data_IF_075204513307
#
_entry.id   IF_075204513307
#
_cell.length_a   1.000
_cell.length_b   1.000
_cell.length_c   1.000
_cell.angle_alpha   90.00
_cell.angle_beta   90.00
_cell.angle_gamma   90.00
#
_symmetry.space_group_name_H-M   'P 1'
#
loop_
_entity.id
_entity.type
_entity.pdbx_description
1 polymer ?
#
# COMPACT_ATOMS: atom_id res chain seq x y z
N UNK A 1 -14.61 6.99 -5.45
CA UNK A 1 -14.10 7.60 -4.13
C UNK A 1 -15.50 8.54 -3.64
N UNK A 2 -15.72 8.15 -2.33
CA UNK A 2 -16.66 8.83 -1.67
C UNK A 2 -16.12 9.76 -0.04
N UNK A 3 -16.53 10.73 0.17
CA UNK A 3 -16.36 11.73 1.28
C UNK A 3 -16.16 10.83 2.43
N UNK A 4 -14.56 11.12 3.05
CA UNK A 4 -14.69 10.87 4.22
C UNK A 4 -15.90 11.02 6.18
N UNK A 5 -16.69 12.16 5.46
CA UNK A 5 -17.97 12.25 6.70
C UNK A 5 -19.01 11.02 6.65
N UNK A 6 -18.79 10.09 5.77
CA UNK A 6 -19.86 9.45 5.14
C UNK A 6 -19.39 7.76 6.43
N UNK A 7 -18.16 7.86 6.37
CA UNK A 7 -17.80 6.26 6.97
C UNK A 7 -16.70 6.80 8.38
N UNK A 8 -17.37 5.83 9.22
CA UNK A 8 -16.59 6.13 10.66
C UNK A 8 -16.13 4.70 10.72
N UNK A 9 -14.44 4.84 10.86
CA UNK A 9 -14.12 3.39 10.16
C UNK A 9 -13.15 3.63 11.82
N UNK A 10 -13.58 2.43 12.43
CA UNK A 10 -12.57 2.35 14.06
C UNK A 10 -11.31 2.15 13.50
N UNK A 11 -10.10 3.12 13.50
CA UNK A 11 -8.82 3.06 13.66
C UNK A 11 -8.53 2.01 14.53
N UNK A 12 -7.70 0.89 14.05
CA UNK A 12 -7.39 -0.25 15.09
C UNK A 12 -6.15 0.01 15.50
N UNK A 13 -5.23 0.25 16.44
CA UNK A 13 -3.37 0.29 16.30
C UNK A 13 -3.40 -0.72 17.27
N UNK A 14 -2.32 -1.72 17.72
CA UNK A 14 -1.84 -2.33 18.88
C UNK A 14 -1.79 -1.36 20.23
N UNK A 15 -2.23 -1.94 21.33
CA UNK A 15 -2.19 -1.52 22.67
C UNK A 15 -1.10 -0.32 22.91
N UNK A 16 0.59 -0.83 22.82
CA UNK A 16 1.49 -0.30 22.44
C UNK A 16 1.41 1.09 21.66
N UNK A 17 0.91 1.36 20.72
CA UNK A 17 0.40 2.35 20.11
C UNK A 17 -0.51 3.18 20.55
N UNK A 18 -1.19 2.94 21.64
CA UNK A 18 -2.91 3.83 21.80
C UNK A 18 -2.42 5.30 21.73
N UNK A 19 -1.66 5.58 22.84
CA UNK A 19 -1.25 7.03 22.58
C UNK A 19 -1.04 7.57 21.86
N UNK A 20 -0.21 7.13 20.79
CA UNK A 20 0.32 7.85 19.73
C UNK A 20 -0.56 8.03 18.63
N UNK A 21 -1.84 6.57 18.66
CA UNK A 21 -2.73 7.12 17.83
C UNK A 21 -3.65 7.44 17.45
N UNK A 22 -4.26 7.74 19.32
CA UNK A 22 -4.82 8.93 19.81
C UNK A 22 -4.61 10.40 19.16
N UNK A 23 -3.07 10.66 19.50
CA UNK A 23 -2.52 11.95 19.31
C UNK A 23 -2.60 11.86 17.76
N UNK A 24 -2.22 10.82 16.94
CA UNK A 24 -2.52 11.40 15.54
C UNK A 24 -3.19 11.62 14.97
N UNK A 25 -4.92 10.82 15.49
CA UNK A 25 -6.13 10.79 15.50
C UNK A 25 -6.73 12.41 15.64
N UNK A 26 -6.81 13.04 16.69
CA UNK A 26 -6.81 14.05 17.64
C UNK A 26 -6.09 15.40 16.29
N UNK A 27 -5.03 14.99 15.54
CA UNK A 27 -4.37 16.12 14.81
C UNK A 27 -4.76 16.15 13.19
N UNK A 28 -5.18 14.77 13.26
CA UNK A 28 -5.47 14.27 11.41
C UNK A 28 -7.19 13.97 11.54
N UNK A 29 -7.52 13.89 10.93
CA UNK A 29 -8.98 13.17 9.75
C UNK A 29 -8.86 12.55 8.53
N UNK A 30 -9.22 11.92 8.52
CA UNK A 30 -9.86 10.90 7.38
C UNK A 30 -10.30 12.11 6.08
N UNK A 31 -9.08 12.36 5.18
CA UNK A 31 -9.78 13.10 4.18
C UNK A 31 -9.83 11.92 2.60
N UNK A 32 -9.95 11.85 2.41
CA UNK A 32 -10.06 10.46 1.16
C UNK A 32 -10.19 8.95 1.73
N UNK A 33 -10.86 8.22 1.05
CA UNK A 33 -10.89 6.77 1.00
C UNK A 33 -11.16 6.28 -0.51
N UNK A 34 -9.95 5.39 -0.94
CA UNK A 34 -10.03 5.18 -2.32
C UNK A 34 -9.80 3.65 -2.36
N UNK A 35 -10.73 2.88 -2.95
CA UNK A 35 -10.95 1.40 -2.68
C UNK A 35 -10.79 0.97 -4.37
N UNK A 36 -10.09 -0.28 -4.25
CA UNK A 36 -10.04 -0.85 -5.81
C UNK A 36 -11.52 -1.25 -6.25
N UNK A 37 -11.73 -0.77 -7.53
CA UNK A 37 -13.14 -1.73 -7.96
C UNK A 37 -12.84 -2.92 -8.39
N UNK A 38 -13.96 -3.67 -8.34
CA UNK A 38 -13.89 -4.91 -8.98
C UNK A 38 -13.93 -5.36 -10.22
N UNK A 39 -14.16 -4.68 -11.43
CA UNK A 39 -13.98 -4.04 -12.73
C UNK A 39 -13.06 -3.32 -13.22
N UNK A 40 -12.95 -3.87 -14.27
CA UNK A 40 -12.06 -2.88 -15.09
C UNK A 40 -12.46 -1.57 -15.32
N UNK A 41 -11.62 -0.48 -14.47
CA UNK A 41 -12.38 1.19 -15.19
C UNK A 41 -12.62 1.42 -16.49
N UNK A 42 -13.79 2.00 -17.17
CA UNK A 42 -14.45 2.00 -18.69
C UNK A 42 -14.21 3.53 -18.30
N UNK A 43 -14.01 4.87 -18.95
CA UNK A 43 -14.28 6.22 -19.44
C UNK A 43 -13.20 6.88 -19.39
N UNK A 44 -11.66 6.51 -18.88
CA UNK A 44 -10.67 6.77 -19.03
C UNK A 44 -10.52 8.15 -20.08
N UNK A 45 -10.33 8.97 -19.67
CA UNK A 45 -10.03 10.37 -20.95
C UNK A 45 -9.03 9.65 -22.09
N UNK A 46 -9.62 10.04 -23.33
CA UNK A 46 -8.63 9.85 -24.51
C UNK A 46 -7.01 10.73 -23.86
N UNK A 47 -6.36 9.84 -24.54
CA UNK A 47 -5.17 9.88 -24.62
C UNK A 47 -4.23 11.38 -25.26
N UNK A 48 -5.06 11.98 -26.23
CA UNK A 48 -4.40 13.20 -26.60
C UNK A 48 -5.29 14.30 -25.83
N UNK A 49 -5.85 14.04 -24.78
CA UNK A 49 -6.68 15.17 -24.12
C UNK A 49 -5.67 14.81 -22.49
N UNK A 50 -4.65 14.07 -22.47
CA UNK A 50 -4.20 14.03 -21.23
C UNK A 50 -3.26 15.21 -20.51
N UNK A 51 -3.32 15.37 -19.17
CA UNK A 51 -1.62 15.68 -19.51
C UNK A 51 -1.33 15.11 -17.86
N UNK A 52 0.05 15.42 -17.76
CA UNK A 52 0.34 14.25 -16.78
C UNK A 52 -0.05 15.17 -15.28
N UNK A 53 -0.51 14.56 -14.15
CA UNK A 53 -0.65 15.20 -13.22
C UNK A 53 1.06 15.73 -12.31
N UNK A 54 2.10 14.93 -12.70
CA UNK A 54 3.13 14.67 -11.96
C UNK A 54 4.15 15.76 -12.69
N UNK A 55 4.62 15.68 -13.95
CA UNK A 55 5.27 16.58 -14.88
C UNK A 55 4.84 17.95 -15.52
N UNK A 56 3.43 17.67 -15.10
CA UNK A 56 2.85 18.56 -16.30
C UNK A 56 2.97 18.62 -17.89
N UNK A 57 3.40 17.60 -18.10
CA UNK A 57 3.87 17.49 -19.79
C UNK A 57 2.58 17.05 -20.29
N UNK A 58 2.49 16.97 -21.51
CA UNK A 58 1.04 16.27 -22.45
C UNK A 58 1.86 15.92 -23.71
N UNK A 59 0.95 15.17 -24.39
CA UNK A 59 1.88 14.63 -25.97
C UNK A 59 2.04 16.06 -26.73
N UNK A 60 3.02 15.82 -27.92
CA UNK A 60 3.97 14.87 -27.63
C UNK A 60 4.79 14.37 -26.60
N UNK A 61 5.45 15.32 -25.92
CA UNK A 61 6.59 15.33 -24.88
C UNK A 61 6.79 14.06 -23.80
N UNK A 62 5.40 13.67 -23.79
CA UNK A 62 5.27 11.73 -23.31
C UNK A 62 4.26 11.34 -23.86
N UNK A 63 4.20 10.32 -23.42
CA UNK A 63 2.85 9.36 -24.03
C UNK A 63 2.49 8.56 -22.33
N UNK A 64 1.05 7.90 -23.09
CA UNK A 64 0.12 7.53 -22.29
C UNK A 64 0.02 5.93 -22.44
N UNK A 65 0.96 5.49 -22.95
CA UNK A 65 0.34 3.88 -23.25
C UNK A 65 0.32 2.80 -21.84
N UNK A 66 1.43 3.46 -21.06
CA UNK A 66 1.10 1.96 -20.05
C UNK A 66 -0.35 2.45 -18.80
N UNK A 67 -1.14 0.97 -18.44
CA UNK A 67 -1.82 1.42 -17.18
C UNK A 67 -0.99 1.80 -16.05
N UNK A 68 -1.15 3.06 -15.70
CA UNK A 68 -0.48 3.37 -14.41
C UNK A 68 -1.76 3.35 -13.37
N UNK A 69 -1.39 2.26 -12.22
CA UNK A 69 -2.17 1.80 -11.07
C UNK A 69 -2.52 3.31 -10.40
N UNK A 70 -3.01 3.49 -9.54
CA UNK A 70 -2.92 4.32 -8.43
C UNK A 70 -2.62 3.69 -7.20
N UNK A 71 -2.99 2.64 -6.80
CA UNK A 71 -3.04 1.77 -5.89
C UNK A 71 -1.72 0.91 -6.20
N UNK A 72 -0.74 0.73 -6.03
CA UNK A 72 0.22 -0.82 -6.55
C UNK A 72 -0.52 -1.68 -6.74
N UNK A 73 0.02 -2.68 -7.74
CA UNK A 73 -0.83 -3.83 -7.59
C UNK A 73 -0.56 -5.06 -6.85
N UNK A 74 1.10 -5.13 -5.82
CA UNK A 74 1.23 -5.90 -5.34
C UNK A 74 0.48 -5.75 -3.87
N UNK A 75 -0.22 -4.46 -3.80
CA UNK A 75 -1.60 -4.11 -2.60
C UNK A 75 -2.81 -5.14 -2.87
N UNK A 76 -2.91 -5.32 -4.28
CA UNK A 76 -4.10 -6.03 -4.40
C UNK A 76 -4.87 -4.98 -5.27
N UNK A 77 -4.31 -3.71 -5.64
CA UNK A 77 -5.20 -3.12 -6.79
C UNK A 77 -5.33 -3.82 -8.55
N UNK A 78 -6.50 -4.26 -8.79
CA UNK A 78 -6.06 -4.67 -10.54
C UNK A 78 -6.47 -3.81 -11.42
N UNK A 79 -7.50 -2.68 -10.65
CA UNK A 79 -8.60 -2.19 -11.70
C UNK A 79 -7.98 -0.56 -11.54
N UNK A 80 -7.72 0.06 -10.38
CA UNK A 80 -8.02 1.22 -10.03
C UNK A 80 -6.63 1.86 -10.51
N UNK A 81 -6.87 2.41 -11.84
CA UNK A 81 -5.63 3.13 -13.33
C UNK A 81 -6.25 4.12 -13.16
N UNK A 82 -5.00 5.05 -13.34
CA UNK A 82 -5.40 6.93 -14.03
C UNK A 82 -5.12 7.05 -15.00
N UNK A 83 -5.49 8.14 -15.53
CA UNK A 83 -5.32 8.63 -17.01
C UNK A 83 -4.45 9.63 -16.55
N UNK A 84 -3.90 10.17 -15.67
CA UNK A 84 -3.13 11.76 -15.37
C UNK A 84 -1.64 11.08 -14.93
N UNK A 85 -1.00 9.86 -15.48
CA UNK A 85 0.02 9.46 -14.84
C UNK A 85 0.67 9.17 -16.57
N UNK A 86 2.13 9.89 -16.99
CA UNK A 86 2.65 9.43 -17.99
C UNK A 86 3.62 8.39 -17.70
N UNK A 87 4.16 7.24 -19.02
CA UNK A 87 4.93 6.57 -19.30
C UNK A 87 6.15 6.85 -18.21
N UNK A 88 6.42 8.26 -18.34
CA UNK A 88 8.53 8.59 -17.72
C UNK A 88 7.72 8.79 -16.56
N UNK A 89 6.73 9.60 -15.80
CA UNK A 89 6.55 8.96 -14.73
C UNK A 89 6.15 7.89 -13.91
N UNK A 90 5.56 6.99 -14.80
CA UNK A 90 5.16 5.62 -14.58
C UNK A 90 6.26 4.58 -14.09
N UNK A 91 7.11 4.92 -14.88
CA UNK A 91 8.51 4.44 -14.85
C UNK A 91 9.25 4.80 -14.25
N UNK A 92 9.39 6.20 -13.40
CA UNK A 92 9.82 6.55 -12.15
C UNK A 92 9.56 5.76 -10.88
N UNK A 93 8.17 5.85 -10.74
CA UNK A 93 6.98 5.44 -9.32
C UNK A 93 7.63 3.96 -9.58
N UNK A 94 7.24 3.32 -10.38
CA UNK A 94 7.65 2.01 -10.45
C UNK A 94 8.99 1.21 -10.15
N UNK A 95 9.84 1.92 -9.85
CA UNK A 95 11.54 1.68 -9.04
C UNK A 95 11.04 1.83 -7.85
N UNK A 96 10.35 2.81 -7.12
CA UNK A 96 10.20 3.19 -5.97
C UNK A 96 9.23 1.98 -5.49
N UNK A 97 7.61 1.98 -6.25
CA UNK A 97 7.37 0.74 -5.53
C UNK A 97 8.24 -0.74 -5.94
N UNK A 98 9.12 -0.67 -6.74
CA UNK A 98 9.98 -2.12 -6.11
C UNK A 98 10.40 -2.42 -4.96
N UNK A 99 11.53 -1.02 -4.53
CA UNK A 99 11.37 -0.61 -3.06
C UNK A 99 10.71 -1.08 -1.83
N UNK A 100 8.85 -0.42 -2.14
CA UNK A 100 7.80 -0.81 -1.15
C UNK A 100 8.07 -2.19 -1.41
N UNK A 101 7.90 -2.68 -2.01
CA UNK A 101 7.59 -4.16 -2.55
C UNK A 101 8.48 -4.94 -1.39
N UNK A 102 9.86 -5.07 -1.54
CA UNK A 102 11.06 -5.24 -0.83
C UNK A 102 10.66 -5.26 0.65
N UNK A 103 10.54 -4.10 0.78
CA UNK A 103 9.99 -3.56 2.70
C UNK A 103 9.25 -4.85 3.18
N UNK A 104 7.90 -4.63 2.16
CA UNK A 104 6.39 -5.66 2.84
C UNK A 104 7.16 -6.73 3.09
N UNK A 105 8.04 -7.38 2.23
CA UNK A 105 8.67 -8.55 2.17
C UNK A 105 7.40 -9.79 2.10
N UNK A 106 7.34 -10.81 3.10
CA UNK A 106 6.38 -11.74 3.06
C UNK A 106 4.82 -11.32 3.35
N UNK A 107 4.79 -10.14 3.91
CA UNK A 107 3.20 -9.27 4.16
C UNK A 107 2.49 -9.47 2.56
N UNK A 108 2.99 -8.70 1.67
CA UNK A 108 2.23 -8.88 0.03
C UNK A 108 2.12 -10.25 0.06
N UNK A 109 2.40 -11.39 -0.13
CA UNK A 109 1.70 -12.66 -0.16
C UNK A 109 0.31 -12.78 0.87
N UNK A 110 0.30 -12.43 2.18
CA UNK A 110 -0.52 -12.15 3.09
C UNK A 110 -2.39 -11.13 2.35
N UNK A 111 -1.52 -9.73 1.70
CA UNK A 111 -2.18 -9.21 1.46
C UNK A 111 -3.21 -9.02 0.17
N UNK A 112 -2.79 -9.97 -0.23
CA UNK A 112 -3.25 -10.26 -1.65
C UNK A 112 -4.16 -12.07 -2.00
N UNK A 113 -5.42 -11.86 -2.52
CA UNK A 113 -6.08 -13.35 -2.57
C UNK A 113 -5.97 -14.26 -3.71
N UNK A 114 -5.13 -13.21 -4.36
CA UNK A 114 -5.56 -13.80 -6.18
C UNK A 114 -4.22 -14.87 -6.14
N UNK A 115 -4.48 -16.03 -7.01
CA UNK A 115 -3.17 -16.73 -7.37
C UNK A 115 -1.96 -15.93 -8.05
N UNK A 116 -1.23 -16.67 -7.16
CA UNK A 116 0.41 -16.80 -8.16
C UNK A 116 1.08 -14.70 -7.25
N UNK A 117 0.81 -14.61 -5.98
CA UNK A 117 1.65 -13.85 -5.59
C UNK A 117 2.87 -14.12 -4.61
N UNK A 118 4.01 -14.76 -5.31
CA UNK A 118 5.41 -15.14 -4.91
C UNK A 118 6.35 -14.05 -4.08
N UNK A 119 6.41 -14.51 -3.21
CA UNK A 119 7.65 -13.80 -2.50
C UNK A 119 9.06 -15.29 -2.33
N UNK A 120 10.37 -14.45 -2.92
CA UNK A 120 11.43 -14.90 -2.66
C UNK A 120 12.46 -14.18 -1.23
N UNK A 121 12.91 -14.95 -0.37
CA UNK A 121 13.83 -14.52 0.19
C UNK A 121 15.10 -13.70 -0.28
N UNK A 122 15.77 -12.86 -0.39
CA UNK A 122 17.03 -12.57 -0.95
C UNK A 122 17.84 -13.52 -0.56
N UNK A 123 18.28 -14.20 0.35
CA UNK A 123 19.05 -15.41 0.64
C UNK A 123 18.35 -17.07 -0.24
N UNK A 124 16.98 -16.92 -0.74
CA UNK A 124 16.46 -17.83 -1.01
C UNK A 124 16.29 -18.85 -0.53
N UNK A 125 16.61 -18.68 1.08
CA UNK A 125 16.40 -19.58 1.99
C UNK A 125 14.43 -19.76 2.65
N UNK A 126 13.86 -18.65 2.11
CA UNK A 126 12.30 -18.42 2.09
C UNK A 126 11.19 -18.46 0.54
N UNK A 127 10.27 -19.51 0.44
CA UNK A 127 9.29 -19.10 -0.67
C UNK A 127 8.06 -19.08 0.22
N UNK A 128 7.46 -18.11 -0.39
CA UNK A 128 5.89 -18.10 -0.26
C UNK A 128 5.02 -17.98 -0.81
N UNK A 129 3.79 -18.35 -1.38
CA UNK A 129 3.17 -18.27 -2.46
C UNK A 129 1.72 -18.52 -1.79
N UNK A 130 0.94 -17.37 -1.91
CA UNK A 130 -1.07 -17.42 -1.68
C UNK A 130 -1.28 -18.44 -3.31
N UNK A 131 -2.30 -18.96 -2.72
CA UNK A 131 -2.57 -20.21 -3.48
C UNK A 131 -4.38 -20.42 -2.97
N UNK A 132 -4.89 -20.31 -3.82
CA UNK A 132 -6.45 -20.94 -3.35
C UNK A 132 -6.85 -22.25 -3.42
N UNK A 133 -7.41 -23.21 -2.68
CA UNK A 133 -7.54 -24.23 -2.85
C UNK A 133 -9.30 -24.68 -2.62
N UNK A 134 -9.55 -26.02 -2.65
CA UNK A 134 -11.13 -26.09 -3.09
C UNK A 134 -11.57 -25.40 -1.80
N UNK A 135 -11.20 -25.20 -0.28
CA UNK A 135 -11.79 -25.25 0.67
C UNK A 135 -11.25 -23.67 1.50
N UNK A 136 -10.66 -22.67 0.66
CA UNK A 136 -10.54 -21.61 0.61
C UNK A 136 -9.14 -21.02 0.09
N UNK A 137 -8.71 -19.65 0.31
CA UNK A 137 -7.44 -19.60 0.59
C UNK A 137 -6.18 -20.09 1.11
N UNK A 138 -4.95 -20.03 1.00
CA UNK A 138 -3.58 -19.94 1.76
C UNK A 138 -2.94 -19.80 1.61
N UNK A 139 -1.94 -20.05 2.19
CA UNK A 139 -0.49 -19.24 2.42
C UNK A 139 0.66 -20.50 2.74
N UNK A 140 0.91 -20.71 1.49
CA UNK A 140 2.20 -21.82 1.44
C UNK A 140 3.07 -21.03 1.35
N UNK A 141 3.86 -21.57 2.93
CA UNK A 141 5.45 -21.24 3.20
C UNK A 141 6.36 -22.13 2.78
N UNK A 142 7.17 -22.40 2.05
CA UNK A 142 8.21 -23.27 1.88
C UNK A 142 10.06 -23.14 2.30
N UNK A 143 10.81 -23.79 2.76
CA UNK A 143 11.79 -23.28 3.18
C UNK A 143 12.82 -24.27 2.67
N UNK A 144 13.91 -23.90 2.52
CA UNK A 144 15.04 -24.58 1.95
C UNK A 144 15.73 -26.00 3.26
N UNK A 145 15.92 -26.64 3.11
CA UNK A 145 16.63 -28.09 4.13
C UNK A 145 17.44 -27.35 4.67
N UNK A 146 17.20 -27.40 6.07
CA UNK A 146 18.07 -26.91 7.24
C UNK A 146 18.58 -25.86 7.46
N UNK A 147 17.87 -24.79 6.95
CA UNK A 147 17.48 -23.07 6.79
C UNK A 147 16.87 -22.94 8.10
N UNK A 148 17.60 -22.05 9.01
CA UNK A 148 16.72 -21.52 10.06
C UNK A 148 15.59 -20.20 10.12
N UNK A 149 14.68 -20.47 8.83
CA UNK A 149 13.75 -20.10 8.33
C UNK A 149 12.47 -20.07 9.20
N UNK A 150 12.53 -21.05 9.43
CA UNK A 150 11.43 -21.91 10.47
C UNK A 150 11.84 -22.10 12.00
N UNK A 151 11.82 -21.66 12.83
CA UNK A 151 11.67 -21.48 13.93
C UNK A 151 10.54 -22.46 14.90
N UNK A 152 10.34 -23.05 15.63
CA UNK A 152 9.01 -23.70 16.25
C UNK A 152 8.66 -23.36 18.04
N UNK A 153 8.27 -22.68 17.96
CA UNK A 153 7.94 -22.36 19.61
C UNK A 153 6.71 -23.27 20.06
N UNK A 154 6.84 -24.66 20.45
CA UNK A 154 5.68 -26.17 20.81
C UNK A 154 5.43 -25.66 21.94
N UNK A 155 5.83 -24.91 22.76
CA UNK A 155 5.40 -24.42 24.48
C UNK A 155 4.10 -23.61 24.22
N UNK A 156 4.37 -21.99 23.43
CA UNK A 156 3.44 -20.81 22.99
C UNK A 156 2.63 -21.35 21.59
N UNK A 157 2.96 -22.63 21.14
CA UNK A 157 2.44 -22.66 19.65
C UNK A 157 2.83 -21.48 18.69
N UNK A 158 4.03 -20.97 18.54
CA UNK A 158 4.09 -20.06 17.69
C UNK A 158 5.33 -20.65 16.54
N UNK A 159 4.87 -20.12 15.61
CA UNK A 159 6.11 -20.20 14.48
C UNK A 159 6.66 -18.69 14.20
N UNK A 160 7.87 -18.75 14.53
CA UNK A 160 8.95 -17.59 13.67
C UNK A 160 9.75 -18.04 12.58
N UNK A 161 9.19 -16.77 11.62
CA UNK A 161 9.90 -17.03 10.09
C UNK A 161 10.84 -15.78 10.08
N UNK A 162 12.20 -16.30 10.04
CA UNK A 162 13.52 -15.73 9.71
C UNK A 162 13.71 -15.54 7.83
N UNK A 163 13.99 -14.53 7.64
CA UNK A 163 14.27 -14.40 6.31
C UNK A 163 15.24 -13.00 6.28
N UNK A 164 15.77 -13.07 5.16
CA UNK A 164 16.87 -11.61 4.38
C UNK A 164 15.43 -11.17 3.12
N UNK A 165 15.21 -9.91 3.88
CA UNK A 165 14.58 -8.87 3.31
C UNK A 165 15.25 -8.54 1.45
N UNK A 166 15.02 -8.32 0.85
CA UNK A 166 15.22 -7.58 -0.10
C UNK A 166 16.05 -5.97 -0.18
N UNK A 167 16.79 -5.77 -0.40
CA UNK A 167 17.64 -4.58 -0.63
C UNK A 167 16.64 -3.59 -0.92
N UNK A 168 16.07 -2.71 -0.04
CA UNK A 168 15.13 -1.09 -0.54
C UNK A 168 16.03 -0.24 -0.07
N UNK A 169 15.60 0.78 -0.72
CA UNK A 169 15.80 2.21 0.24
C UNK A 169 14.40 2.89 0.58
N UNK A 170 14.51 2.96 1.82
CA UNK A 170 13.22 3.83 3.32
C UNK A 170 12.52 5.00 2.13
N UNK A 171 13.14 5.84 1.37
CA UNK A 171 12.93 7.00 0.53
C UNK A 171 12.01 6.63 -0.20
N UNK A 172 12.06 5.60 -1.11
CA UNK A 172 11.27 4.96 -2.29
C UNK A 172 9.95 4.45 -1.85
N UNK A 173 9.50 3.52 -0.45
CA UNK A 173 8.53 3.55 0.17
C UNK A 173 7.93 4.38 0.56
N UNK A 174 8.56 5.80 0.96
CA UNK A 174 7.78 7.09 1.56
C UNK A 174 7.36 7.61 0.15
N UNK A 175 8.15 7.74 -0.93
CA UNK A 175 7.25 8.44 -2.08
C UNK A 175 6.47 7.49 -2.65
N UNK A 176 6.31 5.95 -2.42
CA UNK A 176 5.24 5.03 -3.16
C UNK A 176 4.17 5.45 -2.34
N UNK A 177 4.01 5.67 -1.30
CA UNK A 177 2.92 5.93 0.02
C UNK A 177 2.42 7.82 -0.80
N UNK A 178 3.15 8.51 -0.89
CA UNK A 178 2.98 9.85 -1.34
C UNK A 178 2.18 9.83 -2.74
N UNK A 179 3.19 9.23 -3.82
CA UNK A 179 2.52 8.97 -4.99
C UNK A 179 0.73 8.28 -4.72
N UNK A 180 0.64 7.32 -4.08
CA UNK A 180 -1.00 6.87 -3.91
C UNK A 180 -1.13 8.27 -3.58
N UNK A 181 -1.26 8.78 -1.87
CA UNK A 181 -1.97 10.31 -1.44
C UNK A 181 -2.18 10.96 -2.58
N UNK A 182 -1.31 11.71 -2.80
CA UNK A 182 -1.45 12.72 -4.38
C UNK A 182 -2.04 12.13 -5.37
N UNK A 183 -2.80 10.86 -5.93
CA UNK A 183 -3.27 10.23 -6.83
C UNK A 183 -4.66 10.12 -6.26
N UNK A 184 -5.00 10.04 -5.32
CA UNK A 184 -6.15 9.52 -4.35
C UNK A 184 -6.91 10.66 -4.46
N UNK A 185 -6.41 11.97 -3.74
CA UNK A 185 -6.63 13.29 -3.67
C UNK A 185 -7.21 14.29 -4.89
N UNK A 186 -8.31 14.92 -5.06
CA UNK A 186 -9.25 15.20 -5.61
C UNK A 186 -8.18 16.60 -6.48
N UNK A 187 -7.66 16.58 -7.92
CA UNK A 187 -6.61 17.60 -8.61
C UNK A 187 -6.70 18.73 -7.57
N UNK A 188 -7.87 19.83 -7.29
CA UNK A 188 -8.02 20.91 -6.61
C UNK A 188 -7.58 21.29 -5.35
N UNK A 189 -8.16 19.76 -4.51
CA UNK A 189 -7.32 19.91 -3.17
C UNK A 189 -5.79 19.86 -3.24
N UNK A 190 -4.87 19.32 -3.76
CA UNK A 190 -3.65 19.11 -4.41
C UNK A 190 -2.79 20.11 -5.11
N UNK A 191 -3.34 21.15 -5.68
CA UNK A 191 -3.04 22.05 -6.88
C UNK A 191 -1.63 23.34 -6.05
N UNK A 192 -1.49 22.91 -4.57
CA UNK A 192 -0.17 24.32 -3.40
C UNK A 192 0.60 22.78 -3.42
N UNK A 193 0.48 21.42 -3.36
CA UNK A 193 1.15 20.65 -3.01
C UNK A 193 2.57 20.91 -3.99
N UNK A 194 3.17 21.88 -4.32
CA UNK A 194 3.76 21.92 -5.39
C UNK A 194 5.45 21.10 -4.84
N UNK A 195 6.05 21.72 -3.69
CA UNK A 195 6.59 20.53 -2.73
C UNK A 195 6.85 19.51 -2.90
N UNK A 196 5.43 18.50 -2.28
CA UNK A 196 5.17 17.11 -2.46
C UNK A 196 5.84 16.32 -4.34
N UNK A 197 4.98 17.36 -5.10
CA UNK A 197 5.36 16.91 -6.14
C UNK A 197 6.68 17.22 -6.68
N UNK A 198 7.23 18.01 -6.40
CA UNK A 198 8.67 18.23 -7.07
C UNK A 198 9.19 16.99 -6.25
N UNK A 199 9.38 16.95 -4.81
CA UNK A 199 10.03 15.49 -3.92
C UNK A 199 10.16 14.50 -4.53
N UNK A 200 8.80 14.00 -5.29
CA UNK A 200 8.21 12.80 -5.53
C UNK A 200 9.19 12.33 -6.70
N UNK A 201 9.46 13.71 -7.86
CA UNK A 201 10.17 13.31 -8.95
C UNK A 201 11.45 13.65 -8.53
N UNK A 202 12.07 14.09 -7.68
CA UNK A 202 13.47 14.37 -7.05
C UNK A 202 14.26 12.64 -6.60
N UNK A 203 15.36 12.79 -7.25
CA UNK A 203 16.54 11.76 -6.89
C UNK A 203 17.16 12.01 -5.82
N UNK A 204 17.25 13.35 -5.57
CA UNK A 204 18.28 13.45 -4.11
C UNK A 204 17.26 13.33 -2.76
N UNK A 205 17.61 12.27 -2.41
CA UNK A 205 17.42 11.58 -0.53
C UNK A 205 17.78 13.20 0.23
N UNK A 206 18.49 13.92 0.50
CA UNK A 206 18.56 14.62 0.89
C UNK A 206 17.56 15.42 1.60
N UNK A 207 16.16 15.36 1.46
CA UNK A 207 15.40 16.21 1.59
C UNK A 207 14.42 15.49 2.73
N UNK A 208 14.95 14.56 3.55
CA UNK A 208 14.33 13.82 4.48
C UNK A 208 14.60 14.24 5.58
N UNK A 209 14.13 15.58 6.71
CA UNK A 209 14.23 15.00 8.17
C UNK A 209 13.33 14.61 8.53
N UNK A 210 12.74 13.33 9.51
CA UNK A 210 11.98 13.56 10.42
C UNK A 210 10.69 12.97 9.92
N UNK A 211 10.71 12.17 8.90
CA UNK A 211 9.45 10.60 8.76
C UNK A 211 9.56 10.03 9.37
N UNK A 212 8.46 9.17 10.29
CA UNK A 212 8.32 7.42 10.44
C UNK A 212 6.53 7.16 9.66
N UNK A 213 6.95 5.96 9.03
CA UNK A 213 6.21 5.50 8.65
C UNK A 213 5.33 4.78 9.58
N UNK A 214 4.22 5.01 10.10
CA UNK A 214 3.22 3.89 11.00
C UNK A 214 2.70 2.74 9.84
N UNK A 215 2.61 2.12 10.39
CA UNK A 215 1.95 0.87 9.61
C UNK A 215 1.49 0.05 10.46
N UNK A 216 -0.08 0.31 9.33
CA UNK A 216 -1.06 -0.31 10.63
C UNK A 216 -1.27 -1.44 10.19
N UNK A 217 -1.76 -2.80 10.51
CA UNK A 217 -2.23 -3.84 9.94
C UNK A 217 -3.84 -3.84 10.98
N UNK A 218 -4.71 -3.37 10.40
CA UNK A 218 -6.17 -3.98 10.65
C UNK A 218 -6.51 -5.17 11.01
N UNK A 219 -6.61 -5.66 11.87
CA UNK A 219 -7.48 -6.75 12.29
C UNK A 219 -9.01 -6.54 11.68
N UNK A 220 -9.15 -6.51 10.58
CA UNK A 220 -10.71 -6.38 10.16
C UNK A 220 -11.72 -7.14 10.33
N UNK A 221 -12.31 -7.15 11.63
CA UNK A 221 -13.12 -8.40 11.56
C UNK A 221 -14.40 -7.93 11.30
N UNK A 222 -14.83 -6.89 10.71
CA UNK A 222 -16.20 -6.19 10.43
C UNK A 222 -15.94 -5.10 9.70
N UNK A 223 -15.26 -5.49 8.82
CA UNK A 223 -15.24 -4.57 7.07
C UNK A 223 -14.94 -4.81 6.04
N UNK A 224 -16.06 -5.45 5.62
CA UNK A 224 -16.50 -6.06 4.25
C UNK A 224 -16.13 -5.25 2.88
N UNK A 225 -14.92 -5.00 2.53
CA UNK A 225 -14.78 -4.21 1.80
C UNK A 225 -13.61 -4.69 0.65
N UNK A 226 -14.43 -5.02 -0.70
CA UNK A 226 -14.15 -6.36 -1.79
C UNK A 226 -12.79 -5.23 -2.28
N UNK A 227 -11.32 -5.70 -2.04
CA UNK A 227 -10.08 -5.26 -2.70
C UNK A 227 -9.52 -4.42 -1.76
N UNK A 228 -8.26 -4.01 -2.65
CA UNK A 228 -6.96 -2.80 -1.85
C UNK A 228 -7.69 -1.70 -2.16
N UNK A 229 -7.55 -0.96 -0.94
CA UNK A 229 -7.96 0.29 -0.51
C UNK A 229 -6.84 1.33 0.12
N UNK A 230 -6.62 2.23 -0.03
CA UNK A 230 -5.83 3.26 0.62
C UNK A 230 -6.55 4.62 1.34
N UNK A 231 -6.38 5.01 2.69
CA UNK A 231 -6.41 6.38 3.15
C UNK A 231 -5.56 7.25 2.92
N UNK A 232 -6.23 8.33 2.76
CA UNK A 232 -5.47 9.81 3.62
C UNK A 232 -5.78 10.23 3.99
N UNK A 233 -4.72 11.03 5.01
CA UNK A 233 -5.55 11.99 6.11
C UNK A 233 -4.69 13.07 6.05
N UNK A 234 -5.33 14.20 6.64
CA UNK A 234 -5.41 15.75 6.39
C UNK A 234 -4.89 16.17 8.16
N UNK A 235 -4.08 17.17 8.30
CA UNK A 235 -4.61 18.01 9.48
C UNK A 235 -5.76 18.61 9.54
N UNK A 236 -6.46 18.60 11.10
CA UNK A 236 -7.64 19.00 11.15
C UNK A 236 -7.65 21.32 11.23
N UNK A 237 -6.59 21.76 11.93
CA UNK A 237 -6.09 22.87 11.91
C UNK A 237 -5.43 23.43 11.11
N UNK A 238 -6.29 24.18 10.34
CA UNK A 238 -5.73 25.00 8.99
C UNK A 238 -4.32 25.86 9.25
N UNK A 239 -3.55 25.54 8.10
CA UNK A 239 -1.99 25.63 8.02
C UNK A 239 -1.34 25.21 7.06
N UNK A 240 -1.27 23.92 8.09
CA UNK A 240 -0.37 23.00 7.57
C UNK A 240 -0.84 21.71 6.54
N UNK A 241 -0.82 22.17 5.51
CA UNK A 241 -1.08 20.90 4.13
C UNK A 241 0.08 19.62 4.55
N UNK A 242 -0.27 18.85 5.49
CA UNK A 242 0.78 17.61 4.99
C UNK A 242 -0.50 16.50 4.91
N UNK A 243 0.22 15.77 3.86
CA UNK A 243 -0.52 14.52 3.46
C UNK A 243 -0.08 13.63 3.80
N UNK A 244 -0.16 12.37 4.43
CA UNK A 244 -0.16 11.36 4.85
C UNK A 244 -1.29 10.22 4.08
N UNK A 245 -0.28 8.92 3.79
CA UNK A 245 -1.27 8.05 3.45
C UNK A 245 -1.32 6.63 4.69
N UNK A 246 -2.12 6.67 4.90
CA UNK A 246 -2.24 5.32 5.84
C UNK A 246 -3.29 4.14 4.76
N UNK A 247 -1.84 3.29 4.30
CA UNK A 247 -2.26 1.95 3.96
C UNK A 247 -2.87 1.00 4.87
N UNK A 248 -3.90 0.33 4.54
CA UNK A 248 -4.67 -0.98 4.98
C UNK A 248 -5.06 -1.72 3.63
N UNK A 249 -4.50 -2.85 3.39
CA UNK A 249 -4.85 -4.13 2.65
C UNK A 249 -5.76 -5.11 3.23
N UNK A 250 -6.76 -5.56 3.08
CA UNK A 250 -7.34 -6.27 3.72
C UNK A 250 -7.05 -7.94 3.17
N UNK A 251 -7.19 -9.14 4.27
CA UNK A 251 -7.46 -10.14 3.84
C UNK A 251 -8.47 -10.38 4.30
N UNK A 252 -9.81 -11.54 4.30
CA UNK A 252 -10.95 -10.98 4.27
C UNK A 252 -11.07 -11.76 5.70
N UNK A 253 -12.51 -12.05 6.35
CA UNK A 253 -13.10 -11.84 7.49
C UNK A 253 -12.97 -13.92 7.97
N UNK A 254 -13.23 -14.32 7.21
CA UNK A 254 -12.90 -16.01 6.89
C UNK A 254 -11.76 -16.23 7.58
N UNK A 255 -10.73 -15.63 7.81
CA UNK A 255 -9.37 -16.37 9.05
C UNK A 255 -9.40 -16.00 10.01
N UNK A 256 -10.41 -14.66 10.37
CA UNK A 256 -10.32 -14.10 11.82
C UNK A 256 -11.62 -14.70 12.97
N UNK A 257 -12.66 -14.86 11.92
CA UNK A 257 -14.19 -14.68 12.53
C UNK A 257 -14.45 -16.32 13.21
N UNK A 258 -13.17 -17.30 12.85
CA UNK A 258 -13.62 -18.81 13.81
C UNK A 258 -12.08 -18.13 14.49
N UNK A 259 -12.70 -18.60 16.28
CA UNK A 259 -11.96 -18.60 17.43
C UNK A 259 -11.11 -19.63 17.11
N UNK A 260 -9.89 -19.87 16.05
CA UNK A 260 -9.16 -21.11 16.41
C UNK A 260 -7.88 -19.99 16.23
N UNK A 261 -7.34 -20.23 17.76
CA UNK A 261 -5.82 -19.97 18.09
C UNK A 261 -4.96 -20.76 16.79
N UNK A 262 -4.05 -19.37 16.13
CA UNK A 262 -3.13 -20.04 15.04
C UNK A 262 -2.62 -21.00 15.94
N UNK A 263 -3.13 -22.68 15.46
CA UNK A 263 -2.21 -23.85 15.89
C UNK A 263 -1.67 -23.84 14.65
N UNK A 264 -0.43 -23.59 14.91
CA UNK A 264 0.76 -24.34 14.12
C UNK A 264 2.05 -24.37 15.06
#
# INVERSE_FOLDING_TARGET
>A
MKRADQFNYPCFYPDEFEESGKRFFDSYRLAVHANSPTSKMTGLRDKSFRTCRFCKKKMPQVTFNNDAHIIPQFLGNKYLISDFECDSCNALFSKYESDFARFLGIHRAMLVEEKSLKFNSSDKNLFVQSSPDSDGHFISMKRVSDSNAFEFDKENQLVKVNYTKGVYRPINVYKSLLKIALSIFDPHSVQDHYAAFTFLRDQRDSMMTGFEILYLLHDATNILLPGAYCNAVSKKRSGSKFIYSCLCAHGDESYFSNSRSFQL
#
